data_IF_683327331646
#
_entry.id   IF_683327331646
#
_cell.length_a   1.000
_cell.length_b   1.000
_cell.length_c   1.000
_cell.angle_alpha   90.00
_cell.angle_beta   90.00
_cell.angle_gamma   90.00
#
_symmetry.space_group_name_H-M   'P 1'
#
loop_
_entity.id
_entity.type
_entity.pdbx_description
1 polymer ?
#
# COMPACT_ATOMS: atom_id res chain seq x y z
N UNK A 1 -8.99 -32.71 25.66
CA UNK A 1 -8.84 -32.08 24.07
C UNK A 1 -8.15 -30.56 24.88
N UNK A 2 -7.51 -29.98 24.76
CA UNK A 2 -7.33 -28.62 25.43
C UNK A 2 -5.97 -28.02 25.06
N UNK A 3 -5.06 -28.43 23.94
CA UNK A 3 -3.55 -28.16 23.27
C UNK A 3 -4.06 -26.91 22.14
N UNK A 4 -5.46 -26.89 21.63
CA UNK A 4 -5.56 -26.29 20.55
C UNK A 4 -5.88 -24.69 20.42
N UNK A 5 -6.37 -24.44 21.82
CA UNK A 5 -6.98 -23.00 21.76
C UNK A 5 -6.19 -21.90 22.12
N UNK A 6 -4.82 -22.63 22.69
CA UNK A 6 -4.12 -21.53 23.01
C UNK A 6 -2.80 -20.94 21.81
N UNK A 7 -2.55 -21.95 20.74
CA UNK A 7 -2.27 -21.87 19.44
C UNK A 7 -2.64 -20.83 18.68
N UNK A 8 -4.23 -20.17 19.01
CA UNK A 8 -4.87 -19.53 18.02
C UNK A 8 -4.61 -17.90 18.49
N UNK A 9 -4.62 -18.00 19.76
CA UNK A 9 -4.10 -16.82 20.48
C UNK A 9 -2.70 -16.12 20.02
N UNK A 10 -1.82 -16.82 19.83
CA UNK A 10 -0.49 -16.45 19.51
C UNK A 10 -0.63 -15.63 18.34
N UNK A 11 -1.11 -16.52 17.24
CA UNK A 11 -0.98 -16.16 16.04
C UNK A 11 -1.76 -14.65 15.73
N UNK A 12 -2.96 -14.31 16.90
CA UNK A 12 -3.43 -13.07 16.77
C UNK A 12 -2.71 -11.77 17.07
N UNK A 13 -2.07 -12.27 18.21
CA UNK A 13 -1.21 -11.55 18.74
C UNK A 13 0.25 -11.09 17.87
N UNK A 14 0.73 -11.96 17.10
CA UNK A 14 1.41 -11.85 16.13
C UNK A 14 1.00 -10.99 14.93
N UNK A 15 0.04 -11.02 14.39
CA UNK A 15 -1.04 -9.94 13.39
C UNK A 15 -1.15 -8.82 13.94
N UNK A 16 -1.04 -8.96 15.13
CA UNK A 16 -1.75 -7.28 15.56
C UNK A 16 -0.20 -6.19 16.18
N UNK A 17 0.60 -7.29 15.94
CA UNK A 17 2.27 -6.75 16.30
C UNK A 17 3.17 -6.43 15.36
N UNK A 18 2.42 -6.34 13.90
CA UNK A 18 2.77 -5.33 12.98
C UNK A 18 2.31 -3.75 12.42
N UNK A 19 1.03 -3.78 13.21
CA UNK A 19 0.35 -2.46 12.99
C UNK A 19 1.18 -1.10 14.19
N UNK A 20 1.80 -1.44 15.30
CA UNK A 20 2.03 -0.71 15.59
C UNK A 20 3.36 0.62 15.26
N UNK A 21 3.60 0.29 14.05
CA UNK A 21 4.08 2.15 13.06
C UNK A 21 3.71 2.02 11.93
N UNK A 22 2.19 1.93 11.17
CA UNK A 22 1.89 2.11 10.49
C UNK A 22 1.42 4.01 10.58
N UNK A 23 2.93 4.46 10.08
CA UNK A 23 2.83 5.91 9.99
C UNK A 23 1.32 6.01 9.90
N UNK A 24 0.90 7.37 9.39
CA UNK A 24 -0.07 7.87 9.30
C UNK A 24 -0.01 8.19 7.60
N UNK A 25 -0.49 6.86 7.20
CA UNK A 25 -0.19 6.49 5.46
C UNK A 25 -1.73 6.56 4.53
N UNK A 26 -1.13 7.69 3.91
CA UNK A 26 -2.40 7.90 2.50
C UNK A 26 -2.16 7.86 1.44
N UNK A 27 -3.26 7.35 0.85
CA UNK A 27 -3.05 7.23 -1.07
C UNK A 27 -3.63 8.64 -1.70
N UNK A 28 -2.52 8.59 -2.46
CA UNK A 28 -2.46 9.81 -3.64
C UNK A 28 -2.66 9.08 -4.79
N UNK A 29 -3.22 10.06 -5.95
CA UNK A 29 -3.13 9.72 -6.91
C UNK A 29 -2.18 10.66 -7.56
N UNK A 30 -1.05 10.23 -8.49
CA UNK A 30 0.18 10.87 -9.13
C UNK A 30 -0.61 11.45 -10.43
N UNK A 31 -1.25 10.18 -11.53
CA UNK A 31 -1.65 10.50 -12.44
C UNK A 31 -2.91 9.45 -13.08
N UNK A 32 -3.61 9.87 -14.13
CA UNK A 32 -4.59 8.77 -14.47
C UNK A 32 -4.31 8.91 -16.32
N UNK A 33 -4.15 7.57 -16.25
CA UNK A 33 -3.52 7.50 -18.08
C UNK A 33 -4.53 6.44 -18.71
N UNK A 34 -4.39 6.30 -20.20
CA UNK A 34 -5.21 4.57 -20.81
C UNK A 34 -4.43 3.35 -20.07
N UNK A 35 -2.70 3.70 -20.00
CA UNK A 35 -1.98 2.79 -19.99
C UNK A 35 -0.95 3.30 -18.53
N UNK A 36 -1.10 2.69 -17.36
CA UNK A 36 -0.18 2.94 -16.54
C UNK A 36 0.55 2.21 -16.51
N UNK A 37 1.85 1.95 -16.40
CA UNK A 37 3.12 1.14 -16.34
C UNK A 37 3.51 1.56 -14.90
N UNK A 38 4.19 0.39 -14.07
CA UNK A 38 4.34 0.01 -12.70
C UNK A 38 5.56 1.03 -12.61
N UNK A 39 6.74 1.01 -13.28
CA UNK A 39 7.85 1.60 -13.30
C UNK A 39 7.71 3.12 -13.16
N UNK A 40 6.94 3.71 -14.07
CA UNK A 40 6.98 5.40 -14.29
C UNK A 40 5.78 5.36 -13.07
N UNK A 41 4.50 4.86 -12.69
CA UNK A 41 4.08 5.32 -11.76
C UNK A 41 5.05 5.36 -10.40
N UNK A 42 5.62 4.47 -9.90
CA UNK A 42 7.14 4.49 -8.87
C UNK A 42 7.60 5.35 -9.27
N UNK A 43 8.33 5.75 -10.29
CA UNK A 43 9.04 7.45 -10.38
C UNK A 43 8.41 8.46 -10.37
N UNK A 44 7.15 8.81 -11.07
CA UNK A 44 5.91 9.32 -10.55
C UNK A 44 5.66 9.79 -8.89
N UNK A 45 5.39 8.61 -8.57
CA UNK A 45 5.37 8.55 -6.82
C UNK A 45 6.95 9.28 -6.15
N UNK A 46 8.17 8.85 -5.95
CA UNK A 46 9.40 9.17 -5.73
C UNK A 46 9.73 10.44 -6.03
N UNK A 47 9.24 11.26 -7.41
CA UNK A 47 9.34 13.04 -7.98
C UNK A 47 8.38 13.46 -6.78
N UNK A 48 7.28 13.26 -6.63
CA UNK A 48 6.19 14.09 -5.58
C UNK A 48 6.38 14.14 -4.42
N UNK A 49 6.66 12.88 -3.41
CA UNK A 49 6.62 12.44 -2.15
C UNK A 49 7.97 12.01 -1.79
N UNK A 50 8.89 11.80 -2.35
CA UNK A 50 10.66 11.56 -2.31
C UNK A 50 10.40 10.00 -1.24
N UNK A 51 10.67 10.12 -0.07
CA UNK A 51 11.22 9.17 0.62
C UNK A 51 9.78 8.91 1.59
N UNK A 52 9.38 9.48 1.70
CA UNK A 52 7.54 9.61 1.90
C UNK A 52 6.69 8.53 0.61
N UNK A 53 7.28 8.60 0.12
CA UNK A 53 6.50 7.38 -1.20
C UNK A 53 6.88 6.04 -0.84
N UNK A 54 6.22 5.13 -0.32
CA UNK A 54 6.47 3.73 0.53
C UNK A 54 6.16 3.09 -0.61
N UNK A 55 5.20 2.80 -1.57
CA UNK A 55 4.71 1.69 -2.32
C UNK A 55 3.51 2.75 -3.85
N UNK A 56 4.11 1.99 -4.97
CA UNK A 56 3.56 2.79 -6.03
C UNK A 56 2.57 1.45 -6.66
N UNK A 57 1.36 1.78 -7.39
CA UNK A 57 0.51 0.74 -8.05
C UNK A 57 -0.54 1.56 -8.90
N UNK A 58 -1.20 0.66 -9.89
CA UNK A 58 -1.65 0.88 -10.64
C UNK A 58 -3.04 0.45 -10.50
N UNK A 59 -4.21 0.38 -11.04
CA UNK A 59 -5.23 0.72 -10.44
C UNK A 59 -6.14 0.80 -11.52
N UNK A 60 -6.84 0.55 -12.21
CA UNK A 60 -8.08 -0.08 -13.33
C UNK A 60 -9.02 0.83 -12.41
N UNK A 61 -9.30 2.34 -12.97
CA UNK A 61 -10.73 2.63 -12.69
C UNK A 61 -11.73 2.89 -13.38
N UNK A 62 -11.18 2.66 -14.62
CA UNK A 62 -12.91 2.35 -15.87
C UNK A 62 -11.57 1.18 -16.69
N UNK A 63 -12.51 0.72 -18.13
CA UNK A 63 -12.43 -0.06 -19.08
C UNK A 63 -10.96 0.85 -19.89
N UNK A 64 -11.11 1.86 -19.84
CA UNK A 64 -10.00 3.00 -20.87
C UNK A 64 -9.14 3.74 -20.02
N UNK A 65 -9.36 3.84 -18.69
CA UNK A 65 -8.54 4.52 -17.22
C UNK A 65 -7.54 3.90 -16.29
N UNK A 66 -6.64 3.77 -16.10
CA UNK A 66 -6.17 3.52 -14.77
C UNK A 66 -5.33 4.40 -14.36
N UNK A 67 -5.26 4.46 -12.72
CA UNK A 67 -4.39 5.66 -12.29
C UNK A 67 -2.99 4.97 -11.31
N UNK A 68 -2.40 5.23 -11.36
CA UNK A 68 -1.17 5.42 -10.71
C UNK A 68 -1.38 6.22 -8.90
N UNK A 69 -1.68 5.22 -8.14
CA UNK A 69 -1.38 5.40 -6.79
C UNK A 69 -0.33 5.19 -5.70
N UNK A 70 0.03 6.39 -5.12
CA UNK A 70 1.14 6.44 -4.53
C UNK A 70 0.66 6.22 -2.99
N UNK A 71 1.23 5.20 -2.43
CA UNK A 71 1.31 5.30 -0.56
C UNK A 71 2.23 6.08 -0.40
N UNK A 72 2.03 6.98 0.90
CA UNK A 72 2.34 8.03 1.24
C UNK A 72 2.89 7.79 2.55
N UNK A 73 3.51 7.63 3.70
CA UNK A 73 3.24 8.02 4.75
C UNK A 73 4.49 9.21 5.62
N UNK A 74 4.33 9.87 6.49
CA UNK A 74 4.73 10.92 6.49
C UNK A 74 6.12 10.62 7.94
#
# INVERSE_FOLDING_TARGET
MEGKTIVLCLMVLFLLGNSTHAGNCEVHIAYGSAACIELSCHIACQNSWGRHAKSSYCVAVSVTQQNCNCLVCD
#
